data_IF_084962398290
#
_entry.id   IF_084962398290
#
_cell.length_a   1.000
_cell.length_b   1.000
_cell.length_c   1.000
_cell.angle_alpha   90.00
_cell.angle_beta   90.00
_cell.angle_gamma   90.00
#
_symmetry.space_group_name_H-M   'P 1'
#
loop_
_entity.id
_entity.type
_entity.pdbx_description
1 polymer ?
#
# COMPACT_ATOMS: atom_id res chain seq x y z
N UNK A 1 -0.76 9.36 4.72
CA UNK A 1 0.16 9.09 3.83
C UNK A 1 -0.61 8.80 2.52
N UNK A 2 -1.36 9.61 2.05
CA UNK A 2 -2.21 8.99 0.54
C UNK A 2 -1.41 9.45 -0.56
N UNK A 3 -1.23 7.91 -0.88
CA UNK A 3 -0.53 7.49 -2.20
C UNK A 3 -1.29 7.63 -3.40
N UNK A 4 -1.72 8.81 -4.23
CA UNK A 4 -2.25 8.56 -5.17
C UNK A 4 -1.43 8.15 -6.23
N UNK A 5 -1.93 6.42 -7.17
CA UNK A 5 -1.35 6.16 -8.32
C UNK A 5 -1.70 6.54 -9.23
N UNK A 6 -1.13 7.37 -9.92
CA UNK A 6 -1.10 7.64 -11.61
C UNK A 6 -0.31 7.13 -12.22
N UNK A 7 -0.62 6.55 -13.95
CA UNK A 7 0.09 6.34 -14.75
C UNK A 7 -0.70 6.86 -16.47
N UNK A 8 0.37 7.52 -16.55
CA UNK A 8 0.46 8.61 -17.62
C UNK A 8 -1.00 9.27 -17.88
N UNK A 9 -1.27 9.73 -16.43
CA UNK A 9 -2.04 10.61 -16.26
C UNK A 9 -3.22 10.14 -16.22
N UNK A 10 -3.65 8.92 -15.74
CA UNK A 10 -4.75 7.79 -15.65
C UNK A 10 -4.55 7.15 -14.13
N UNK A 11 -5.66 7.48 -13.53
CA UNK A 11 -5.53 7.12 -12.23
C UNK A 11 -7.31 6.26 -11.87
N UNK A 12 -7.11 5.89 -10.59
CA UNK A 12 -8.12 5.44 -9.54
C UNK A 12 -8.57 3.91 -10.77
N UNK A 13 -9.99 3.74 -11.24
CA UNK A 13 -10.71 2.23 -11.49
C UNK A 13 -9.53 2.25 -12.96
N UNK A 14 -9.00 3.06 -13.92
CA UNK A 14 -7.93 3.27 -14.83
C UNK A 14 -6.62 2.03 -14.73
N UNK A 15 -6.26 2.35 -13.02
CA UNK A 15 -4.92 1.53 -12.83
C UNK A 15 -5.12 0.23 -12.08
N UNK A 16 -5.31 -1.04 -12.34
CA UNK A 16 -5.61 -2.45 -11.58
C UNK A 16 -3.84 -2.45 -10.88
N UNK A 17 -4.55 -2.97 -9.67
CA UNK A 17 -3.28 -3.24 -8.56
C UNK A 17 -3.08 -5.09 -8.09
N UNK A 18 -1.97 -5.29 -9.09
CA UNK A 18 -2.37 -6.98 -8.29
C UNK A 18 -1.39 -7.84 -6.92
N UNK A 19 -1.59 -7.66 -6.04
CA UNK A 19 -0.63 -8.19 -5.18
C UNK A 19 -0.91 -9.78 -4.85
N UNK A 20 0.83 -10.21 -4.53
CA UNK A 20 0.52 -11.64 -4.70
C UNK A 20 -0.47 -12.27 -5.72
N UNK A 21 -0.58 -11.92 -7.13
CA UNK A 21 -1.33 -12.51 -7.95
C UNK A 21 -2.95 -12.72 -7.64
N UNK A 22 -3.35 -11.83 -6.96
CA UNK A 22 -4.48 -11.14 -6.56
C UNK A 22 -5.10 -9.88 -7.12
N UNK A 23 -5.78 -9.68 -7.76
CA UNK A 23 -6.37 -8.12 -8.03
C UNK A 23 -6.76 -7.75 -6.69
N UNK A 24 -6.15 -6.39 -6.40
CA UNK A 24 -6.73 -5.48 -5.30
C UNK A 24 -8.31 -4.72 -5.83
N UNK A 25 -9.39 -5.00 -5.36
CA UNK A 25 -10.42 -4.30 -5.70
C UNK A 25 -10.92 -3.33 -4.79
N UNK A 26 -10.25 -3.22 -3.52
CA UNK A 26 -10.82 -2.06 -2.54
C UNK A 26 -10.42 -1.20 -2.42
N UNK A 27 -9.85 -0.98 -3.54
CA UNK A 27 -8.68 0.94 -3.76
C UNK A 27 -9.46 1.26 -4.93
N UNK A 28 -10.58 1.02 -5.38
CA UNK A 28 -11.05 1.72 -6.43
C UNK A 28 -11.75 3.25 -6.10
N UNK A 29 -12.11 2.76 -4.92
CA UNK A 29 -13.84 3.90 -4.27
C UNK A 29 -13.45 5.39 -3.86
N UNK A 30 -12.35 6.06 -4.06
CA UNK A 30 -11.98 7.45 -3.96
C UNK A 30 -10.40 7.29 -4.15
N UNK A 31 -10.68 9.23 -4.05
CA UNK A 31 -9.06 10.17 -4.56
C UNK A 31 -8.43 9.93 -3.40
N UNK A 32 -8.78 9.53 -2.22
CA UNK A 32 -8.72 9.67 -0.54
C UNK A 32 -8.12 8.40 -0.35
N UNK A 33 -8.33 7.25 -0.86
CA UNK A 33 -7.48 5.77 -0.21
C UNK A 33 -6.10 5.82 -0.96
N UNK A 34 -5.26 5.29 0.03
CA UNK A 34 -3.75 4.91 -0.70
C UNK A 34 -3.66 3.44 -0.84
N UNK A 35 -3.17 3.13 -1.39
CA UNK A 35 -2.36 1.84 -1.66
C UNK A 35 -2.66 1.08 -0.87
N UNK A 36 -3.47 0.99 0.27
CA UNK A 36 -3.29 -0.22 1.27
C UNK A 36 -1.97 -1.12 1.04
N UNK A 37 -1.12 -1.45 0.86
CA UNK A 37 -0.03 -2.12 0.86
C UNK A 37 1.44 -1.45 1.13
N UNK A 38 1.87 -2.09 2.72
CA UNK A 38 2.82 -1.89 3.20
C UNK A 38 4.00 -2.41 2.07
N UNK A 39 5.50 -1.25 1.77
CA UNK A 39 6.30 -1.70 1.14
C UNK A 39 7.03 -2.83 1.62
N UNK A 40 7.00 -3.47 2.70
CA UNK A 40 7.69 -4.69 3.32
C UNK A 40 7.39 -5.98 2.84
N UNK A 41 7.79 -6.57 3.56
CA UNK A 41 8.00 -8.04 2.41
C UNK A 41 7.15 -7.83 0.71
N UNK A 42 7.86 -7.23 -0.21
CA UNK A 42 7.88 -6.66 -1.33
C UNK A 42 8.48 -7.09 -2.19
N UNK A 43 8.98 -8.22 -2.68
CA UNK A 43 10.32 -7.80 -3.67
C UNK A 43 10.72 -7.02 -4.86
N UNK A 44 9.52 -6.81 -5.51
CA UNK A 44 9.72 -5.61 -6.78
C UNK A 44 8.31 -5.26 -6.55
N UNK A 45 8.10 -4.21 -7.55
CA UNK A 45 6.99 -3.61 -7.92
C UNK A 45 6.85 -3.53 -9.63
N UNK A 46 6.19 -4.14 -10.36
CA UNK A 46 6.54 -3.55 -12.02
C UNK A 46 5.35 -3.13 -12.43
N UNK A 47 5.70 -2.13 -13.35
CA UNK A 47 4.72 -1.37 -13.62
C UNK A 47 4.53 -1.84 -15.61
N UNK A 48 3.03 -3.09 -15.68
CA UNK A 48 2.92 -2.84 -16.82
C UNK A 48 2.18 -1.97 -17.31
N UNK A 49 2.90 -1.43 -18.72
CA UNK A 49 2.26 -0.81 -19.82
C UNK A 49 2.02 -1.09 -21.15
N UNK A 50 1.51 -0.94 -21.67
CA UNK A 50 0.72 -1.18 -23.38
C UNK A 50 -0.15 -2.30 -23.64
N UNK A 51 0.10 -2.61 -24.47
CA UNK A 51 -1.28 -4.48 -24.81
C UNK A 51 -1.23 -5.37 -23.94
N UNK A 52 0.11 -5.39 -23.58
CA UNK A 52 -0.32 -6.54 -22.28
C UNK A 52 -1.15 -6.48 -21.09
N UNK A 53 -2.04 -5.10 -21.11
CA UNK A 53 -2.82 -4.71 -20.12
C UNK A 53 -4.08 -5.47 -20.60
N UNK A 54 -4.49 -5.53 -21.78
CA UNK A 54 -5.73 -6.72 -22.09
C UNK A 54 -5.43 -7.87 -21.57
N UNK A 55 -4.63 -8.60 -20.84
CA UNK A 55 -4.77 -9.99 -20.27
C UNK A 55 -5.04 -9.57 -18.81
N UNK A 56 -5.32 -8.26 -18.25
CA UNK A 56 -5.93 -8.08 -17.08
C UNK A 56 -7.22 -7.39 -16.99
N UNK A 57 -7.74 -7.19 -17.87
CA UNK A 57 -9.07 -6.83 -17.76
C UNK A 57 -9.46 -5.36 -18.34
N UNK A 58 -10.47 -4.93 -18.78
CA UNK A 58 -10.64 -3.60 -19.44
C UNK A 58 -10.68 -2.35 -18.31
N UNK A 59 -10.30 -2.62 -16.94
CA UNK A 59 -9.82 -1.64 -16.41
C UNK A 59 -8.43 -1.02 -16.57
N UNK A 60 -7.85 -2.08 -16.72
CA UNK A 60 -6.24 -1.86 -17.21
C UNK A 60 -5.78 -0.97 -18.23
N UNK A 61 -6.45 -0.45 -18.67
CA UNK A 61 -6.14 0.85 -19.64
C UNK A 61 -4.89 1.73 -19.37
N UNK A 62 -4.97 1.95 -17.65
CA UNK A 62 -3.79 2.95 -17.45
C UNK A 62 -2.33 2.70 -17.38
N UNK A 63 -2.94 1.43 -16.75
CA UNK A 63 -1.35 0.03 -16.60
C UNK A 63 -2.39 -0.69 -15.03
N UNK A 64 -0.99 -1.72 -15.37
CA UNK A 64 -1.10 -2.48 -14.29
C UNK A 64 0.27 -2.32 -13.00
N UNK A 65 -0.13 -2.20 -11.72
CA UNK A 65 1.05 -1.75 -10.70
C UNK A 65 1.04 -3.79 -10.32
N UNK A 66 2.00 -4.59 -10.38
CA UNK A 66 2.27 -5.65 -10.10
C UNK A 66 3.13 -5.75 -9.28
N UNK A 67 2.42 -6.35 -7.51
CA UNK A 67 3.28 -6.14 -6.77
C UNK A 67 4.00 -7.90 -6.48
N UNK A 68 5.12 -7.89 -6.53
CA UNK A 68 5.51 -9.59 -6.20
C UNK A 68 6.10 -9.34 -4.53
N UNK A 69 5.50 -10.78 -3.67
CA UNK A 69 5.95 -10.93 -3.00
C UNK A 69 7.16 -11.35 -2.61
N UNK A 70 7.59 -11.08 -1.07
CA UNK A 70 8.91 -11.36 -1.02
C UNK A 70 9.36 -12.98 -1.15
N UNK A 71 10.67 -13.59 -1.78
CA UNK A 71 10.77 -14.70 -2.43
C UNK A 71 11.30 -15.47 -0.54
N UNK A 72 10.72 -16.50 -0.95
CA UNK A 72 10.83 -17.76 0.03
C UNK A 72 12.49 -18.02 0.15
N UNK A 73 13.06 -18.32 1.26
CA UNK A 73 14.34 -18.88 0.78
C UNK A 73 14.34 -20.25 0.42
N UNK A 74 15.47 -20.25 -0.44
CA UNK A 74 15.90 -21.31 -1.10
C UNK A 74 17.09 -22.72 -0.04
N UNK A 75 17.84 -21.94 0.55
CA UNK A 75 18.90 -22.63 1.61
C UNK A 75 17.89 -23.17 3.14
N UNK A 76 18.76 -23.93 3.82
CA UNK A 76 18.16 -24.49 5.06
C UNK A 76 18.86 -23.38 5.75
N UNK A 77 17.75 -22.24 6.78
CA UNK A 77 18.42 -21.75 7.86
C UNK A 77 16.76 -20.47 8.29
N UNK A 78 17.47 -20.02 9.05
CA UNK A 78 16.45 -19.22 9.57
C UNK A 78 16.82 -17.19 9.46
N UNK A 79 16.63 -16.25 9.02
CA UNK A 79 16.87 -15.31 8.77
C UNK A 79 15.25 -14.39 9.54
N UNK A 80 16.28 -13.32 10.49
CA UNK A 80 15.36 -12.33 11.17
C UNK A 80 15.90 -11.06 10.54
N UNK A 81 14.82 -10.01 10.21
CA UNK A 81 15.19 -8.70 10.46
C UNK A 81 14.17 -7.48 11.12
N UNK A 82 15.10 -6.61 10.94
CA UNK A 82 14.02 -5.63 11.68
C UNK A 82 14.52 -4.26 10.94
N UNK A 83 13.32 -3.56 10.33
CA UNK A 83 13.58 -2.19 10.14
C UNK A 83 12.99 -1.11 10.98
N UNK A 84 13.04 -0.22 11.69
CA UNK A 84 12.44 0.53 12.37
C UNK A 84 12.82 2.29 11.39
N UNK A 85 11.95 3.18 11.36
CA UNK A 85 11.87 4.33 11.08
C UNK A 85 11.34 5.35 11.63
N UNK A 86 11.68 6.91 11.97
CA UNK A 86 11.51 7.75 12.86
C UNK A 86 11.08 8.92 11.81
N UNK A 87 10.04 9.67 11.81
CA UNK A 87 9.97 10.89 10.91
C UNK A 87 9.21 11.80 11.52
N UNK A 88 10.40 12.90 12.21
CA UNK A 88 9.94 14.57 12.70
C UNK A 88 9.03 15.19 12.05
N UNK A 89 8.82 14.92 11.21
CA UNK A 89 7.85 16.01 10.32
C UNK A 89 6.21 15.89 11.13
N UNK A 90 6.22 14.34 11.24
CA UNK A 90 4.88 13.93 11.77
C UNK A 90 4.79 12.83 13.12
N UNK A 91 5.84 13.06 13.81
CA UNK A 91 6.13 12.34 15.01
C UNK A 91 5.95 10.86 14.21
N UNK A 92 5.99 10.38 12.99
CA UNK A 92 5.69 9.20 12.58
C UNK A 92 6.86 7.62 13.20
N UNK A 93 6.04 6.76 13.07
CA UNK A 93 7.05 5.56 13.67
C UNK A 93 6.91 4.48 12.77
N UNK A 94 7.34 3.65 12.12
CA UNK A 94 7.10 2.34 11.62
C UNK A 94 8.31 1.57 12.11
N UNK A 95 7.43 0.44 12.27
CA UNK A 95 8.07 -0.53 12.72
C UNK A 95 7.63 -1.79 11.71
N UNK A 96 8.93 -2.79 10.96
CA UNK A 96 9.03 -3.68 10.25
C UNK A 96 9.54 -4.79 10.92
N UNK A 97 8.94 -5.77 11.53
CA UNK A 97 9.58 -7.29 11.60
C UNK A 97 9.59 -8.30 10.63
N UNK A 98 10.39 -8.83 10.21
CA UNK A 98 10.55 -10.04 9.37
C UNK A 98 11.10 -11.32 9.90
N UNK A 99 10.83 -12.86 9.71
CA UNK A 99 11.45 -13.80 10.21
C UNK A 99 10.35 -14.76 9.17
N UNK A 100 11.90 -15.25 8.04
CA UNK A 100 11.69 -15.88 7.17
C UNK A 100 12.83 -17.08 7.42
N UNK A 101 12.46 -18.77 7.39
CA UNK A 101 13.03 -19.70 7.56
C UNK A 101 12.73 -20.80 6.10
N UNK A 102 13.62 -21.49 5.82
CA UNK A 102 13.82 -22.96 5.12
C UNK A 102 13.96 -24.17 5.61
N UNK A 103 13.67 -25.17 5.63
CA UNK A 103 14.02 -26.85 6.00
C UNK A 103 13.28 -27.73 5.68
N UNK A 104 14.18 -28.04 4.75
CA UNK A 104 14.05 -29.16 3.92
C UNK A 104 12.84 -29.01 2.85
N UNK A 105 11.74 -29.54 2.39
CA UNK A 105 10.63 -28.93 1.65
C UNK A 105 9.85 -28.26 1.76
N UNK A 106 10.12 -27.51 2.98
CA UNK A 106 9.03 -26.39 3.65
C UNK A 106 10.19 -24.84 3.64
N UNK A 107 9.46 -23.84 3.11
CA UNK A 107 9.86 -22.48 3.41
C UNK A 107 8.39 -21.38 3.92
N UNK A 108 8.94 -20.72 4.89
CA UNK A 108 7.90 -19.95 5.19
C UNK A 108 8.80 -18.17 5.43
N UNK A 109 7.84 -17.56 5.63
CA UNK A 109 7.87 -15.82 5.78
C UNK A 109 6.39 -15.30 6.64
N UNK A 110 6.92 -14.85 7.30
CA UNK A 110 6.41 -13.75 8.67
C UNK A 110 6.51 -12.82 8.64
N UNK A 111 5.75 -11.28 8.50
CA UNK A 111 6.04 -10.50 8.45
C UNK A 111 4.65 -9.62 9.42
N UNK A 112 5.34 -8.50 10.10
CA UNK A 112 4.53 -7.59 11.14
C UNK A 112 4.87 -6.45 10.87
N UNK A 113 3.72 -5.46 10.24
CA UNK A 113 3.98 -3.97 9.87
C UNK A 113 3.60 -3.48 11.27
N UNK A 114 3.91 -2.24 11.82
CA UNK A 114 2.68 -1.27 12.52
C UNK A 114 3.48 0.20 11.96
N UNK A 115 2.59 1.22 11.94
CA UNK A 115 3.32 2.64 11.58
C UNK A 115 1.81 3.39 12.13
N UNK A 116 1.73 4.07 12.91
CA UNK A 116 1.36 5.37 13.64
C UNK A 116 2.37 6.40 13.10
N UNK A 117 1.39 7.48 12.46
CA UNK A 117 1.91 8.60 12.14
C UNK A 117 0.82 10.06 12.83
N UNK A 118 1.57 10.87 13.35
CA UNK A 118 0.38 11.64 13.55
C UNK A 118 0.17 12.80 12.70
N UNK A 119 -0.74 14.22 12.88
CA UNK A 119 -0.94 14.90 11.99
C UNK A 119 0.40 15.42 11.56
N UNK A 120 0.76 16.00 10.26
CA UNK A 120 1.95 16.69 9.69
C UNK A 120 1.66 18.42 10.05
N UNK A 121 3.27 18.68 10.55
CA UNK A 121 3.34 20.10 10.70
C UNK A 121 3.91 21.04 9.20
N UNK A 122 3.24 21.91 9.09
CA UNK A 122 3.87 23.29 8.01
C UNK A 122 4.30 24.16 8.73
N UNK A 123 4.91 25.02 8.06
CA UNK A 123 5.50 26.45 8.60
C UNK A 123 4.58 26.84 8.90
N UNK A 124 3.52 27.06 8.54
CA UNK A 124 2.09 27.73 9.34
C UNK A 124 1.35 27.14 10.23
N UNK A 125 1.34 26.22 10.32
CA UNK A 125 1.19 25.39 11.38
C UNK A 125 0.48 23.26 11.42
N UNK A 126 0.15 23.14 12.15
CA UNK A 126 -0.30 21.61 12.15
C UNK A 126 -1.39 21.33 10.85
N UNK A 127 -1.61 20.27 10.20
CA UNK A 127 -2.86 20.21 9.46
C UNK A 127 -3.83 19.23 10.07
N UNK A 128 -4.53 19.28 10.36
CA UNK A 128 -5.52 18.78 11.32
C UNK A 128 -5.82 17.76 10.52
N UNK A 129 -6.37 16.25 10.98
CA UNK A 129 -7.17 14.93 10.00
C UNK A 129 -5.86 14.56 9.06
N UNK A 130 -4.58 14.20 9.86
CA UNK A 130 -3.84 14.30 8.50
C UNK A 130 -3.10 12.71 8.97
N UNK A 131 -3.36 12.12 10.43
CA UNK A 131 -2.80 11.25 11.08
C UNK A 131 -3.35 9.79 10.08
N UNK A 132 -2.29 8.72 10.69
CA UNK A 132 -2.89 7.40 10.05
C UNK A 132 -1.40 6.14 10.09
N UNK A 133 -2.69 5.24 10.73
CA UNK A 133 -2.55 4.66 11.53
C UNK A 133 -2.98 2.90 10.62
N UNK A 134 -1.52 2.08 11.01
CA UNK A 134 -1.54 0.87 10.15
C UNK A 134 -1.27 -0.43 10.57
N UNK A 135 -1.87 -1.19 10.55
CA UNK A 135 -0.97 -2.84 11.50
C UNK A 135 -1.35 -3.42 10.00
N UNK A 136 -0.47 -4.69 9.75
CA UNK A 136 -0.08 -5.00 8.68
C UNK A 136 0.45 -6.58 9.17
N UNK A 137 -0.21 -8.14 9.14
CA UNK A 137 0.42 -9.19 9.15
C UNK A 137 -0.04 -10.31 7.74
N UNK A 138 1.67 -10.42 7.60
CA UNK A 138 2.03 -11.37 6.59
C UNK A 138 2.29 -13.01 6.59
N UNK A 139 1.72 -13.66 6.22
CA UNK A 139 2.27 -14.97 6.85
C UNK A 139 2.03 -15.86 5.36
N UNK A 140 3.15 -16.24 5.11
CA UNK A 140 3.23 -17.28 3.61
C UNK A 140 4.02 -18.74 3.78
N UNK A 141 3.75 -19.49 3.60
CA UNK A 141 4.00 -20.81 3.72
C UNK A 141 4.20 -21.74 2.25
N UNK A 142 5.43 -21.76 1.94
CA UNK A 142 5.80 -22.94 0.47
C UNK A 142 6.44 -24.44 0.96
N UNK A 143 5.44 -25.49 0.00
CA UNK A 143 5.68 -26.37 0.36
C UNK A 143 6.48 -26.96 -1.27
N UNK A 144 8.04 -27.03 -1.85
CA UNK A 144 8.31 -27.98 -3.20
C UNK A 144 8.98 -29.21 -3.01
N UNK A 145 8.52 -29.83 -4.18
CA UNK A 145 8.71 -31.36 -4.38
C UNK A 145 8.97 -31.03 -5.46
N UNK A 146 9.93 -32.35 -6.13
CA UNK A 146 10.40 -32.36 -7.41
C UNK A 146 9.56 -32.33 -8.19
N UNK A 147 8.31 -32.39 -8.14
CA UNK A 147 6.67 -32.59 -8.68
C UNK A 147 6.05 -31.26 -9.04
N UNK A 148 6.29 -30.70 -7.74
CA UNK A 148 4.95 -29.43 -7.91
C UNK A 148 5.53 -28.42 -6.83
N UNK A 149 4.79 -27.66 -6.94
CA UNK A 149 5.07 -26.35 -5.78
C UNK A 149 4.12 -25.94 -5.30
N UNK A 150 3.82 -25.88 -4.15
CA UNK A 150 2.29 -25.22 -3.48
C UNK A 150 2.60 -23.84 -2.46
N UNK A 151 1.79 -22.81 -2.65
CA UNK A 151 2.30 -21.39 -1.88
C UNK A 151 0.98 -21.30 -1.35
N UNK A 152 0.82 -21.02 -0.20
CA UNK A 152 -0.33 -20.84 0.77
C UNK A 152 0.45 -19.18 1.24
N UNK A 153 -0.22 -18.58 0.85
CA UNK A 153 0.15 -16.81 1.07
C UNK A 153 -1.84 -15.99 2.16
N UNK A 154 -1.47 -15.81 3.15
CA UNK A 154 -2.32 -14.95 3.75
C UNK A 154 -1.91 -13.31 4.17
N UNK A 155 -2.47 -12.26 4.29
CA UNK A 155 -2.54 -11.01 4.64
C UNK A 155 -3.34 -10.32 5.54
N UNK A 156 -3.18 -9.70 6.31
CA UNK A 156 -4.54 -8.86 7.07
C UNK A 156 -4.07 -7.27 7.54
N UNK A 157 -4.44 -6.88 6.58
CA UNK A 157 -4.49 -5.28 7.15
C UNK A 157 -5.60 -4.60 7.31
N UNK A 158 -5.15 -3.93 8.91
CA UNK A 158 -6.11 -2.73 9.94
C UNK A 158 -5.42 -1.34 9.40
N UNK A 159 -6.14 -0.67 9.07
CA UNK A 159 -5.82 0.93 8.75
C UNK A 159 -7.08 1.57 8.75
N UNK A 160 -6.66 2.67 10.02
CA UNK A 160 -6.98 4.11 9.72
C UNK A 160 -6.55 5.23 9.73
N UNK A 161 -7.02 6.42 9.28
CA UNK A 161 -6.68 7.48 8.70
C UNK A 161 -7.47 8.58 8.68
N UNK A 162 -7.12 9.94 9.04
CA UNK A 162 -8.15 11.22 9.15
C UNK A 162 -7.48 12.05 7.56
N UNK A 163 -9.12 12.42 7.31
CA UNK A 163 -9.53 12.89 6.70
C UNK A 163 -9.54 14.54 6.54
N UNK A 164 -8.43 15.38 6.12
CA UNK A 164 -8.92 16.77 6.15
C UNK A 164 -9.29 16.99 5.33
N UNK A 165 -10.62 18.08 6.50
CA UNK A 165 -11.44 18.75 5.73
C UNK A 165 -10.91 19.94 4.58
N UNK A 166 -11.28 19.85 3.19
CA UNK A 166 -10.93 20.94 2.57
C UNK A 166 -12.19 22.37 2.96
N UNK A 167 -12.07 23.38 3.55
CA UNK A 167 -13.21 24.06 3.42
C UNK A 167 -12.47 24.78 2.13
N UNK A 168 -13.66 24.40 1.17
CA UNK A 168 -14.12 25.07 0.28
C UNK A 168 -14.76 26.80 0.65
N UNK A 169 -13.90 27.69 0.59
CA UNK A 169 -13.93 29.63 0.59
C UNK A 169 -15.28 29.49 -0.01
N UNK A 170 -16.47 29.18 0.92
CA UNK A 170 -17.83 30.14 0.29
C UNK A 170 -17.18 31.93 0.50
N UNK A 171 -16.83 32.38 -0.63
CA UNK A 171 -16.62 33.57 -1.10
C UNK A 171 -18.15 33.87 -1.14
N UNK A 172 -18.42 34.75 -0.11
CA UNK A 172 -20.04 34.58 0.15
C UNK A 172 -19.71 36.54 -0.73
N UNK A 173 -20.38 36.49 -2.09
CA UNK A 173 -20.20 37.71 -2.87
C UNK A 173 -21.88 38.35 -2.91
N UNK A 174 -21.80 38.82 -1.52
CA UNK A 174 -22.90 40.07 -0.77
C UNK A 174 -22.76 40.62 -1.92
N UNK A 175 -24.02 40.98 -3.37
CA UNK A 175 -24.04 41.72 -4.66
C UNK A 175 -25.19 42.37 -3.72
N UNK A 176 -24.43 43.55 -3.36
CA UNK A 176 -25.58 44.28 -2.57
C UNK A 176 -26.00 45.62 -4.01
N UNK A 177 -26.99 45.24 -4.75
CA UNK A 177 -27.70 45.66 -5.68
C UNK A 177 -28.45 47.17 -4.55
N UNK A 178 -27.71 48.53 -5.17
CA UNK A 178 -28.80 49.48 -4.72
C UNK A 178 -29.60 50.10 -5.71
N UNK A 179 -30.80 49.60 -5.28
CA UNK A 179 -31.68 50.60 -6.34
C UNK A 179 -31.75 51.58 -5.91
N UNK A 180 -31.57 52.78 -6.97
CA UNK A 180 -32.43 54.23 -6.52
C UNK A 180 -33.47 54.40 -7.87
#
# INVERSE_FOLDING_TARGET
>A
NIAKRSVRGLSFNRVVVYNQGVRLENQQWGEEHGIGISSSGVESIEVIKGPLYVLYGSDAMGGVLYVEPEKFNTSNGLAIDYTGVYNSNYNGVTNNLGIKGSSGKFSFNLRADMIDNDNFSTPDGEVENTWFEQNELKADLQYYSDKFTSELRFSRVDSDLGIPHMDEGHDDHDDHMDHD
#
